data_IF_010357024929
#
_entry.id   IF_010357024929
#
_cell.length_a   1.000
_cell.length_b   1.000
_cell.length_c   1.000
_cell.angle_alpha   90.00
_cell.angle_beta   90.00
_cell.angle_gamma   90.00
#
_symmetry.space_group_name_H-M   'P 1'
#
loop_
_entity.id
_entity.type
_entity.pdbx_description
1 polymer ?
#
# COMPACT_ATOMS: atom_id res chain seq x y z
N UNK A 1 32.93 -53.20 21.85
CA UNK A 1 31.71 -54.17 21.63
C UNK A 1 31.29 -53.28 20.01
N UNK A 2 31.83 -53.72 18.80
CA UNK A 2 30.83 -53.52 17.52
C UNK A 2 29.67 -54.31 17.68
N UNK A 3 28.83 -54.51 16.42
CA UNK A 3 28.97 -53.74 15.10
C UNK A 3 28.19 -53.65 14.60
N UNK A 4 28.74 -53.25 13.42
CA UNK A 4 28.07 -53.51 11.96
C UNK A 4 26.69 -53.20 10.98
N UNK A 5 26.84 -52.19 10.27
CA UNK A 5 27.61 -51.76 8.57
C UNK A 5 27.22 -53.23 7.77
N UNK A 6 26.25 -52.47 6.96
CA UNK A 6 25.16 -53.53 6.11
C UNK A 6 25.46 -52.13 4.73
N UNK A 7 26.23 -52.56 3.41
CA UNK A 7 26.28 -52.16 2.24
C UNK A 7 25.23 -52.81 1.28
N UNK A 8 24.67 -52.33 0.35
CA UNK A 8 23.76 -52.73 -1.05
C UNK A 8 24.03 -53.34 -1.96
N UNK A 9 23.58 -54.49 -1.87
CA UNK A 9 23.99 -55.29 -3.40
C UNK A 9 23.73 -55.06 -4.86
N UNK A 10 24.12 -54.84 -5.48
CA UNK A 10 24.20 -55.11 -7.14
C UNK A 10 23.62 -55.52 -8.19
N UNK A 11 23.10 -55.11 -9.04
CA UNK A 11 22.80 -55.18 -10.08
C UNK A 11 23.36 -56.52 -11.11
N UNK A 12 23.10 -56.73 -11.93
CA UNK A 12 23.39 -57.57 -13.39
C UNK A 12 22.13 -57.86 -14.17
N UNK A 13 22.45 -57.86 -15.48
CA UNK A 13 21.76 -57.30 -16.58
C UNK A 13 20.57 -57.79 -17.90
N UNK A 14 20.09 -57.62 -18.69
CA UNK A 14 19.92 -57.82 -19.75
C UNK A 14 19.38 -56.98 -20.90
N UNK A 15 19.91 -57.09 -22.31
CA UNK A 15 19.34 -56.22 -23.01
C UNK A 15 18.52 -57.12 -24.53
N UNK A 16 18.42 -56.71 -25.35
CA UNK A 16 16.92 -55.96 -25.83
C UNK A 16 15.90 -57.15 -26.87
N UNK A 17 15.01 -57.19 -26.75
CA UNK A 17 14.42 -57.65 -28.36
C UNK A 17 13.58 -56.70 -29.59
N UNK A 18 13.99 -56.32 -30.41
CA UNK A 18 14.28 -55.79 -31.77
C UNK A 18 13.08 -56.78 -32.96
N UNK A 19 12.49 -56.39 -33.37
CA UNK A 19 12.11 -56.63 -34.82
C UNK A 19 10.71 -56.63 -35.35
N UNK A 20 10.28 -56.12 -36.51
CA UNK A 20 9.45 -55.72 -37.78
C UNK A 20 8.02 -55.64 -37.64
N UNK A 21 7.43 -54.61 -37.61
CA UNK A 21 7.19 -53.90 -39.69
C UNK A 21 6.38 -54.84 -40.46
N UNK A 22 5.15 -54.23 -41.00
CA UNK A 22 5.32 -54.34 -42.58
C UNK A 22 3.18 -53.41 -41.99
N UNK A 23 2.94 -52.53 -42.76
CA UNK A 23 2.77 -51.94 -44.02
C UNK A 23 1.63 -52.54 -44.99
N UNK A 24 0.93 -51.21 -45.06
CA UNK A 24 0.19 -51.00 -46.85
C UNK A 24 -1.08 -49.82 -46.71
N UNK A 25 -1.43 -49.04 -46.71
CA UNK A 25 -1.36 -48.72 -48.39
C UNK A 25 -3.08 -48.02 -48.48
N UNK A 26 -3.26 -47.27 -49.09
CA UNK A 26 -4.42 -46.00 -49.65
C UNK A 26 -5.35 -46.42 -50.73
N UNK A 27 -6.16 -46.06 -51.15
CA UNK A 27 -6.82 -44.63 -51.17
C UNK A 27 -7.85 -44.16 -51.83
N UNK A 28 -8.53 -42.68 -52.01
CA UNK A 28 -9.26 -41.77 -52.89
C UNK A 28 -10.69 -41.99 -52.11
N UNK A 29 -11.30 -40.48 -52.40
CA UNK A 29 -11.50 -39.31 -53.08
C UNK A 29 -12.04 -38.43 -53.36
N UNK A 30 -12.50 -37.50 -52.85
CA UNK A 30 -13.09 -35.78 -53.06
C UNK A 30 -14.29 -35.75 -53.38
N UNK A 31 -15.13 -34.17 -53.54
CA UNK A 31 -15.08 -33.23 -52.85
C UNK A 31 -17.05 -32.90 -53.02
N UNK A 32 -17.00 -31.83 -51.82
CA UNK A 32 -18.04 -30.60 -52.22
C UNK A 32 -17.86 -29.61 -50.90
N UNK A 33 -18.19 -28.34 -51.72
CA UNK A 33 -18.24 -26.96 -50.97
C UNK A 33 -19.49 -26.28 -51.83
N UNK A 34 -20.19 -26.04 -50.60
CA UNK A 34 -21.33 -24.70 -50.56
C UNK A 34 -21.36 -23.97 -49.15
N UNK A 35 -21.51 -22.83 -49.34
CA UNK A 35 -20.87 -21.61 -48.32
C UNK A 35 -22.04 -21.61 -47.31
N UNK A 36 -21.80 -21.84 -45.51
CA UNK A 36 -22.78 -21.62 -45.00
C UNK A 36 -22.03 -20.17 -43.96
N UNK A 37 -22.81 -19.38 -44.22
CA UNK A 37 -22.33 -17.75 -43.11
C UNK A 37 -22.43 -18.84 -41.33
N UNK A 38 -21.76 -18.41 -41.00
CA UNK A 38 -21.64 -18.45 -39.28
C UNK A 38 -20.82 -17.40 -39.08
N UNK A 39 -21.39 -16.98 -37.69
CA UNK A 39 -21.21 -15.42 -37.35
C UNK A 39 -19.58 -15.07 -37.10
N UNK A 40 -19.32 -14.17 -36.73
CA UNK A 40 -18.36 -13.28 -36.25
C UNK A 40 -18.13 -13.91 -35.18
N UNK A 41 -16.71 -14.13 -34.92
CA UNK A 41 -16.26 -15.05 -33.82
C UNK A 41 -16.00 -13.10 -32.83
N UNK A 42 -17.09 -13.23 -32.50
CA UNK A 42 -17.22 -12.43 -30.79
C UNK A 42 -15.51 -12.79 -30.16
N UNK A 43 -14.96 -12.25 -29.91
CA UNK A 43 -13.59 -12.53 -29.29
C UNK A 43 -14.32 -12.05 -28.04
N UNK A 44 -13.87 -13.36 -27.29
CA UNK A 44 -14.02 -13.43 -26.44
C UNK A 44 -13.68 -12.12 -24.94
N UNK A 45 -13.75 -11.45 -24.82
CA UNK A 45 -13.04 -10.62 -23.78
C UNK A 45 -12.30 -10.89 -23.24
N UNK A 46 -10.89 -10.44 -23.26
CA UNK A 46 -9.38 -10.77 -22.99
C UNK A 46 -9.76 -10.86 -21.12
N UNK A 47 -9.52 -12.07 -20.88
CA UNK A 47 -9.55 -11.95 -19.24
C UNK A 47 -9.34 -10.90 -18.07
N UNK A 48 -8.20 -10.05 -18.80
CA UNK A 48 -8.25 -9.04 -18.22
C UNK A 48 -8.93 -7.96 -17.76
N UNK A 49 -9.70 -7.55 -19.05
CA UNK A 49 -11.01 -6.72 -19.13
C UNK A 49 -11.92 -7.13 -18.43
N UNK A 50 -12.30 -8.48 -18.31
CA UNK A 50 -13.45 -8.41 -17.37
C UNK A 50 -13.27 -8.73 -16.20
N UNK A 51 -12.10 -8.76 -15.81
CA UNK A 51 -11.28 -8.53 -14.18
C UNK A 51 -11.54 -7.43 -13.56
N UNK A 52 -11.39 -6.41 -14.64
CA UNK A 52 -11.14 -5.02 -14.93
C UNK A 52 -12.18 -4.47 -14.23
N UNK A 53 -13.49 -4.81 -15.05
CA UNK A 53 -14.63 -4.48 -15.64
C UNK A 53 -15.71 -4.84 -14.16
N UNK A 54 -14.90 -5.95 -13.38
CA UNK A 54 -15.60 -6.47 -12.20
C UNK A 54 -15.01 -5.76 -10.74
N UNK A 55 -13.93 -5.26 -10.81
CA UNK A 55 -13.00 -4.63 -9.79
C UNK A 55 -13.64 -3.56 -9.77
N UNK A 56 -14.03 -2.52 -11.16
CA UNK A 56 -14.86 -1.30 -11.29
C UNK A 56 -15.91 -1.45 -10.39
N UNK A 57 -17.04 -1.92 -11.31
CA UNK A 57 -18.41 -2.12 -10.61
C UNK A 57 -18.32 -2.56 -9.21
N UNK A 58 -17.56 -3.77 -8.80
CA UNK A 58 -17.21 -3.82 -7.40
C UNK A 58 -17.45 -2.87 -6.45
N UNK A 59 -16.08 -1.79 -6.79
CA UNK A 59 -16.35 -0.54 -6.33
C UNK A 59 -16.99 0.47 -6.03
N UNK A 60 -17.82 0.73 -7.53
CA UNK A 60 -18.83 1.61 -7.49
C UNK A 60 -20.16 1.27 -6.86
N UNK A 61 -20.69 -0.01 -6.34
CA UNK A 61 -21.36 -0.68 -6.10
C UNK A 61 -21.07 -0.42 -4.12
N UNK A 62 -20.00 -1.38 -4.01
CA UNK A 62 -19.67 -1.01 -2.55
C UNK A 62 -19.71 0.19 -2.02
N UNK A 63 -19.14 0.81 -2.70
CA UNK A 63 -19.12 2.71 -2.61
C UNK A 63 -19.96 3.59 -1.80
N UNK A 64 -21.64 3.21 -2.40
CA UNK A 64 -23.01 3.42 -2.55
C UNK A 64 -23.72 2.20 -1.70
N UNK A 65 -22.71 1.85 -0.70
CA UNK A 65 -24.14 1.16 0.32
C UNK A 65 -23.73 1.93 1.49
N UNK A 66 -24.60 1.84 2.54
CA UNK A 66 -24.59 2.26 3.86
C UNK A 66 -22.91 1.40 4.69
N UNK A 67 -22.25 2.71 5.66
CA UNK A 67 -21.31 1.66 6.17
C UNK A 67 -21.17 0.80 6.73
N UNK A 68 -21.80 0.14 7.25
CA UNK A 68 -21.85 -1.38 8.07
C UNK A 68 -21.62 -2.01 6.85
N UNK A 69 -22.32 -1.61 5.61
CA UNK A 69 -22.14 -3.12 4.81
C UNK A 69 -21.02 -2.87 3.97
N UNK A 70 -20.68 -1.55 3.83
CA UNK A 70 -19.23 -1.16 2.92
C UNK A 70 -17.72 -1.71 3.87
N UNK A 71 -18.15 -1.98 5.04
CA UNK A 71 -16.91 -2.54 5.67
C UNK A 71 -16.97 -4.01 5.27
N UNK A 72 -18.04 -4.72 4.95
CA UNK A 72 -18.01 -6.15 4.84
C UNK A 72 -17.48 -6.50 3.48
N UNK A 73 -18.02 -5.40 2.44
CA UNK A 73 -17.27 -5.44 0.83
C UNK A 73 -15.70 -5.07 0.96
N UNK A 74 -15.57 -3.96 2.18
CA UNK A 74 -13.98 -3.79 2.73
C UNK A 74 -12.93 -5.45 2.95
N UNK A 75 -13.53 -6.33 3.68
CA UNK A 75 -12.90 -7.64 4.12
C UNK A 75 -13.20 -8.12 2.98
N UNK A 76 -14.55 -8.24 2.28
CA UNK A 76 -14.81 -9.32 1.39
C UNK A 76 -13.26 -8.80 0.12
N UNK A 77 -13.12 -7.87 -0.21
CA UNK A 77 -12.20 -7.22 -1.31
C UNK A 77 -10.91 -7.29 -0.77
N UNK A 78 -10.39 -7.49 0.36
CA UNK A 78 -9.08 -7.47 1.09
C UNK A 78 -8.82 -9.90 1.14
N UNK A 79 -10.21 -9.97 1.58
CA UNK A 79 -9.81 -11.13 1.31
C UNK A 79 -9.52 -12.38 -0.02
N UNK A 80 -9.75 -11.68 -1.44
CA UNK A 80 -9.11 -11.76 -2.59
C UNK A 80 -7.98 -10.83 -3.23
N UNK A 81 -7.26 -10.49 -2.01
CA UNK A 81 -5.75 -9.27 -2.14
C UNK A 81 -4.93 -10.97 -2.28
N UNK A 82 -4.04 -11.11 -3.61
CA UNK A 82 -3.29 -11.87 -3.07
C UNK A 82 -2.04 -11.02 -2.31
N UNK A 83 -1.58 -12.15 -0.98
CA UNK A 83 -0.58 -12.10 0.17
C UNK A 83 0.48 -12.45 -0.27
N UNK A 84 1.69 -12.13 -0.43
CA UNK A 84 2.98 -12.93 -0.31
C UNK A 84 3.02 -13.78 0.98
N UNK A 85 2.96 -15.33 0.71
CA UNK A 85 3.53 -16.24 1.71
C UNK A 85 1.66 -16.54 2.86
N UNK A 86 0.67 -16.44 2.00
CA UNK A 86 -0.63 -16.95 2.24
C UNK A 86 -1.35 -17.73 1.08
N UNK A 87 -1.49 -19.16 1.10
CA UNK A 87 -2.14 -19.41 0.03
C UNK A 87 -3.55 -18.83 -0.57
N UNK A 88 -3.44 -18.03 -1.34
CA UNK A 88 -5.15 -17.82 -2.18
C UNK A 88 -5.29 -19.27 -2.81
N UNK A 89 -6.79 -20.05 -1.93
CA UNK A 89 -7.09 -21.28 -2.61
C UNK A 89 -8.12 -20.60 -3.96
N UNK A 90 -7.79 -19.36 -4.45
CA UNK A 90 -9.07 -19.40 -5.79
C UNK A 90 -8.38 -18.89 -6.76
N UNK A 91 -7.28 -18.12 -6.75
CA UNK A 91 -6.23 -17.43 -7.95
C UNK A 91 -5.00 -19.06 -7.76
N UNK A 92 -5.66 -19.59 -9.35
CA UNK A 92 -3.48 -20.00 -9.44
C UNK A 92 -2.61 -19.26 -9.69
N UNK A 93 -1.72 -18.84 -9.15
CA UNK A 93 -1.45 -17.49 -8.80
C UNK A 93 -0.02 -17.96 -9.56
N UNK A 94 0.47 -19.48 -9.17
CA UNK A 94 1.42 -20.06 -10.28
C UNK A 94 1.49 -19.85 -11.29
N UNK A 95 0.48 -19.33 -12.28
CA UNK A 95 -0.21 -19.22 -13.36
C UNK A 95 0.12 -17.91 -13.88
N UNK A 96 0.21 -17.04 -13.04
CA UNK A 96 0.08 -15.24 -13.46
C UNK A 96 0.83 -14.87 -13.60
N UNK A 97 2.23 -15.35 -13.00
CA UNK A 97 3.47 -14.34 -12.57
C UNK A 97 3.82 -13.17 -11.84
N UNK A 98 4.70 -12.93 -11.44
CA UNK A 98 4.71 -11.68 -10.06
C UNK A 98 4.45 -10.24 -10.86
N UNK A 99 4.41 -10.36 -12.09
CA UNK A 99 3.62 -8.95 -13.07
C UNK A 99 2.08 -9.04 -12.73
N UNK A 100 1.48 -10.21 -13.25
CA UNK A 100 -0.03 -10.52 -13.23
C UNK A 100 -0.23 -10.85 -11.66
N UNK A 101 0.29 -10.80 -10.64
CA UNK A 101 -0.04 -10.91 -9.30
C UNK A 101 -0.44 -9.26 -8.87
N UNK A 102 0.82 -8.76 -8.52
CA UNK A 102 1.45 -6.92 -9.06
C UNK A 102 -0.26 -6.29 -9.67
N UNK A 103 -0.99 -6.32 -10.90
CA UNK A 103 -1.71 -5.69 -11.81
C UNK A 103 -3.00 -6.61 -10.60
N UNK A 104 -3.37 -7.59 -9.99
CA UNK A 104 -4.28 -7.77 -9.66
C UNK A 104 -4.78 -7.09 -8.29
N UNK A 105 -3.54 -7.30 -7.33
CA UNK A 105 -3.37 -6.36 -6.24
C UNK A 105 -3.82 -4.83 -6.07
N UNK A 106 -3.02 -4.23 -7.91
CA UNK A 106 -3.23 -2.93 -8.14
C UNK A 106 -4.95 -2.94 -8.57
N UNK A 107 -5.71 -3.43 -8.95
CA UNK A 107 -7.20 -3.47 -9.28
C UNK A 107 -7.67 -3.55 -8.32
N UNK A 108 -7.80 -4.39 -7.40
CA UNK A 108 -8.19 -5.22 -5.75
C UNK A 108 -8.44 -3.37 -5.02
N UNK A 109 -6.74 -2.88 -4.59
CA UNK A 109 -6.77 -2.17 -3.91
C UNK A 109 -7.74 -0.44 -4.77
N UNK A 110 -7.12 -0.67 -5.89
CA UNK A 110 -8.07 0.72 -6.48
C UNK A 110 -9.70 0.70 -6.21
N UNK A 111 -10.13 -0.87 -6.56
CA UNK A 111 -11.52 -0.98 -5.90
C UNK A 111 -11.95 -0.70 -4.65
N UNK A 112 -11.24 -0.70 -3.74
CA UNK A 112 -10.98 -0.55 -2.30
C UNK A 112 -10.92 1.13 -1.87
N UNK A 113 -9.81 1.66 -2.54
CA UNK A 113 -10.18 3.00 -2.80
C UNK A 113 -11.64 3.45 -3.10
N UNK A 114 -12.41 2.83 -4.26
CA UNK A 114 -13.66 3.13 -4.01
C UNK A 114 -14.59 3.33 -3.10
N UNK A 115 -14.39 1.91 -2.39
CA UNK A 115 -15.32 1.54 -2.00
C UNK A 115 -15.22 2.09 -0.09
N UNK A 116 -14.07 2.97 -0.03
CA UNK A 116 -13.26 3.61 1.22
C UNK A 116 -13.55 5.04 0.84
N UNK A 117 -14.08 5.43 -0.30
CA UNK A 117 -14.10 6.86 -0.51
C UNK A 117 -15.23 7.64 -0.03
N UNK A 118 -15.53 8.30 0.86
CA UNK A 118 -16.70 8.99 1.66
C UNK A 118 -17.21 8.15 2.89
N UNK A 119 -16.78 6.76 3.17
CA UNK A 119 -16.78 6.27 4.04
C UNK A 119 -16.70 6.84 6.08
N UNK A 120 -17.78 6.78 6.28
CA UNK A 120 -17.68 7.82 7.82
C UNK A 120 -17.61 6.76 8.58
N UNK A 121 -16.32 5.99 9.00
CA UNK A 121 -16.27 5.18 10.13
C UNK A 121 -16.50 5.99 11.67
N UNK A 122 -17.22 5.34 12.23
CA UNK A 122 -18.03 5.86 13.46
C UNK A 122 -16.92 5.80 14.59
N UNK A 123 -16.42 4.27 14.56
CA UNK A 123 -14.87 4.29 15.79
C UNK A 123 -13.81 3.43 14.53
N UNK A 124 -12.66 3.54 14.59
CA UNK A 124 -11.88 2.75 14.30
C UNK A 124 -11.85 1.35 14.03
N UNK A 125 -12.06 0.53 14.70
CA UNK A 125 -12.47 -0.52 15.21
C UNK A 125 -13.00 -1.10 14.12
N UNK A 126 -14.28 -0.18 13.47
CA UNK A 126 -15.43 -0.77 12.90
C UNK A 126 -14.61 -0.87 11.41
N UNK A 127 -13.88 -0.02 11.48
CA UNK A 127 -13.12 0.57 9.70
C UNK A 127 -12.22 -0.22 9.59
N UNK A 128 -11.25 -0.29 10.62
CA UNK A 128 -9.76 -1.19 10.72
C UNK A 128 -9.64 -1.77 11.65
N UNK A 129 -10.52 -3.10 11.51
CA UNK A 129 -10.08 -4.38 12.25
C UNK A 129 -9.09 -5.01 11.92
N UNK A 130 -8.31 -5.56 13.01
CA UNK A 130 -7.56 -6.25 13.23
C UNK A 130 -7.40 -6.79 11.58
N UNK A 131 -7.78 -7.77 11.66
CA UNK A 131 -8.08 -8.76 10.05
C UNK A 131 -8.03 -8.23 8.65
N UNK A 132 -7.82 -6.74 9.03
CA UNK A 132 -8.31 -5.87 7.94
C UNK A 132 -7.16 -4.74 7.42
N UNK A 133 -6.15 -4.45 8.66
CA UNK A 133 -5.34 -3.48 8.91
C UNK A 133 -4.46 -4.85 8.71
N UNK A 134 -4.07 -5.70 9.06
CA UNK A 134 -2.97 -6.44 9.45
C UNK A 134 -2.10 -6.57 7.75
N UNK A 135 -3.45 -7.10 6.85
CA UNK A 135 -3.26 -7.56 5.37
C UNK A 135 -2.93 -6.27 4.71
N UNK A 136 -3.22 -5.09 4.92
CA UNK A 136 -3.37 -4.08 4.56
C UNK A 136 -1.77 -3.39 4.50
N UNK A 137 -1.44 -3.69 5.91
CA UNK A 137 -0.17 -3.21 5.81
C UNK A 137 1.29 -4.07 5.52
N UNK A 138 1.05 -5.67 5.66
CA UNK A 138 1.67 -6.75 4.63
C UNK A 138 2.13 -6.14 2.96
N UNK A 139 1.20 -5.79 2.53
CA UNK A 139 0.96 -4.78 1.32
C UNK A 139 1.92 -4.18 1.37
N UNK A 140 1.73 -2.75 1.63
CA UNK A 140 2.56 -1.90 1.81
C UNK A 140 4.21 -2.22 2.31
N UNK A 141 4.34 -3.55 2.66
CA UNK A 141 5.95 -3.64 2.95
C UNK A 141 6.30 -4.52 1.76
N UNK A 142 5.71 -4.51 0.52
CA UNK A 142 6.22 -4.82 -0.50
C UNK A 142 7.06 -3.72 -1.52
N UNK A 143 8.21 -4.13 -1.85
CA UNK A 143 9.09 -3.35 -2.75
C UNK A 143 8.54 -2.42 -4.33
N UNK A 144 6.88 -1.55 -3.70
CA UNK A 144 6.35 -1.31 -5.00
C UNK A 144 5.43 -0.19 -4.67
N UNK A 145 5.84 0.92 -4.56
CA UNK A 145 5.49 2.27 -4.99
C UNK A 145 4.04 2.44 -4.63
N UNK A 146 3.61 1.95 -6.05
CA UNK A 146 2.42 1.96 -6.59
C UNK A 146 1.07 1.53 -5.58
N UNK A 147 1.57 0.40 -5.22
CA UNK A 147 0.68 -0.53 -3.96
C UNK A 147 0.80 0.13 -2.62
N UNK A 148 2.25 1.29 -2.40
CA UNK A 148 2.32 1.96 -1.08
C UNK A 148 1.18 3.05 -0.75
N UNK A 149 1.29 3.77 -2.33
CA UNK A 149 0.51 4.89 -2.60
C UNK A 149 -1.30 4.57 -2.41
N UNK A 150 -1.41 3.02 -2.91
CA UNK A 150 -3.12 2.92 -2.67
C UNK A 150 -3.11 2.20 -1.55
N UNK A 151 -2.67 1.99 -0.35
CA UNK A 151 -2.88 1.23 0.64
C UNK A 151 -2.80 2.83 1.67
N UNK A 152 -1.83 3.64 1.37
CA UNK A 152 -1.75 5.27 2.54
C UNK A 152 -3.30 6.00 1.90
N UNK A 153 -3.80 5.77 0.77
CA UNK A 153 -4.66 6.53 0.16
C UNK A 153 -5.95 5.64 0.59
N UNK A 154 -5.94 4.29 1.03
CA UNK A 154 -7.10 3.80 1.38
C UNK A 154 -7.58 3.76 2.93
N UNK A 155 -6.04 3.86 3.80
CA UNK A 155 -5.97 4.24 5.20
C UNK A 155 -6.39 5.73 5.34
N UNK A 156 -5.96 7.19 4.23
CA UNK A 156 -6.76 8.54 4.56
C UNK A 156 -8.23 8.30 4.62
N UNK A 157 -8.45 7.55 3.27
CA UNK A 157 -10.24 7.73 3.42
C UNK A 157 -11.00 6.86 4.54
N UNK A 158 -10.38 5.83 5.72
CA UNK A 158 -11.07 5.50 6.65
C UNK A 158 -10.50 6.47 7.75
N UNK A 159 -9.52 6.77 7.77
CA UNK A 159 -9.22 7.49 9.08
C UNK A 159 -9.94 9.41 9.02
N UNK A 160 -9.96 9.69 7.47
CA UNK A 160 -10.63 11.38 7.25
C UNK A 160 -12.14 11.64 7.29
N UNK A 161 -12.68 11.39 9.00
CA UNK A 161 -14.15 11.23 9.29
C UNK A 161 -14.33 12.68 8.87
N UNK A 162 -13.57 13.78 9.28
CA UNK A 162 -14.28 15.33 8.23
C UNK A 162 -13.86 15.77 6.98
N UNK A 163 -13.31 15.04 6.63
CA UNK A 163 -12.70 15.49 4.78
C UNK A 163 -11.99 16.89 5.11
N UNK A 164 -10.72 16.38 5.80
CA UNK A 164 -9.02 17.32 5.76
C UNK A 164 -8.58 16.87 4.97
N UNK A 165 -8.56 15.94 4.11
CA UNK A 165 -7.50 15.80 3.64
C UNK A 165 -7.35 16.75 2.14
N UNK A 166 -8.21 17.04 1.66
CA UNK A 166 -7.97 18.07 1.09
C UNK A 166 -7.65 19.34 1.13
N UNK A 167 -7.43 19.30 2.35
CA UNK A 167 -6.34 20.76 3.19
C UNK A 167 -5.05 20.33 3.34
N UNK A 168 -5.07 18.93 3.36
CA UNK A 168 -3.63 18.85 3.56
C UNK A 168 -2.25 18.55 2.27
N UNK A 169 -3.34 18.59 0.68
CA UNK A 169 -2.48 18.23 -0.13
C UNK A 169 -1.73 18.86 -0.60
N UNK A 170 -0.26 18.17 -0.99
CA UNK A 170 1.14 18.98 -1.38
C UNK A 170 1.48 19.41 0.06
N UNK A 171 2.98 18.49 -0.04
CA UNK A 171 3.66 18.25 1.53
C UNK A 171 4.28 20.21 1.17
N UNK A 172 4.24 20.75 2.32
CA UNK A 172 4.88 22.05 2.29
C UNK A 172 4.88 22.73 3.96
N UNK A 173 5.89 23.69 4.17
CA UNK A 173 5.56 24.30 5.23
C UNK A 173 4.60 25.03 5.62
N UNK A 174 3.60 24.87 6.74
CA UNK A 174 2.58 25.31 6.56
C UNK A 174 2.45 26.50 7.26
N UNK A 175 2.20 28.04 7.19
CA UNK A 175 2.77 28.91 8.12
C UNK A 175 1.84 29.10 8.84
N UNK A 176 -0.01 28.76 8.91
CA UNK A 176 -0.88 28.86 9.46
C UNK A 176 -1.64 27.86 9.66
N UNK A 177 -1.57 26.92 10.74
CA UNK A 177 -2.38 25.61 10.38
C UNK A 177 -4.12 26.10 10.85
N UNK A 178 -4.05 27.28 11.80
CA UNK A 178 -5.60 27.86 11.89
C UNK A 178 -6.03 28.49 10.50
N UNK A 179 -5.55 28.95 9.65
CA UNK A 179 -6.26 29.32 8.57
C UNK A 179 -6.79 27.99 7.54
N UNK A 180 -6.24 26.77 7.72
CA UNK A 180 -6.97 25.75 7.10
C UNK A 180 -7.86 25.46 7.06
N UNK A 181 -8.29 25.77 8.84
CA UNK A 181 -10.23 25.77 9.19
C UNK A 181 -9.82 23.94 9.77
N UNK A 182 -9.16 23.49 10.16
CA UNK A 182 -9.40 22.24 10.20
C UNK A 182 -10.20 21.26 11.22
N UNK A 183 -10.90 20.63 10.78
CA UNK A 183 -12.38 20.07 11.59
C UNK A 183 -12.05 18.77 12.16
N UNK A 184 -12.25 18.63 13.76
CA UNK A 184 -11.58 17.97 14.64
C UNK A 184 -12.71 17.94 15.91
N UNK A 185 -12.54 16.46 16.11
CA UNK A 185 -13.44 16.24 17.29
C UNK A 185 -12.72 15.71 18.58
N UNK A 186 -13.57 15.42 19.74
CA UNK A 186 -12.85 15.17 20.89
C UNK A 186 -12.22 13.24 20.61
N UNK A 187 -11.09 12.70 19.94
CA UNK A 187 -10.97 11.13 20.02
C UNK A 187 -11.89 10.51 21.56
N UNK A 188 -13.04 9.28 21.07
CA UNK A 188 -13.57 8.48 21.55
C UNK A 188 -12.78 7.60 22.29
N UNK A 189 -13.45 6.87 24.03
CA UNK A 189 -12.65 6.24 24.21
C UNK A 189 -12.26 4.86 23.71
N UNK A 190 -12.67 4.28 22.32
CA UNK A 190 -12.82 3.18 21.60
C UNK A 190 -11.27 3.16 20.68
N UNK A 191 -11.73 4.82 20.47
CA UNK A 191 -10.14 5.23 19.06
C UNK A 191 -9.04 5.23 20.30
N UNK A 192 -9.07 5.66 21.48
CA UNK A 192 -8.00 5.37 22.51
C UNK A 192 -7.17 3.97 22.64
N UNK A 193 -8.29 3.06 22.44
CA UNK A 193 -7.95 1.53 22.94
C UNK A 193 -7.39 0.73 21.65
N UNK A 194 -8.02 1.37 20.53
CA UNK A 194 -7.46 0.81 19.24
C UNK A 194 -6.04 1.81 18.84
N UNK A 195 -5.72 2.68 19.11
CA UNK A 195 -4.46 2.97 19.18
C UNK A 195 -3.84 2.74 19.97
N UNK A 196 -3.89 2.33 21.17
CA UNK A 196 -2.78 1.33 21.79
C UNK A 196 -2.74 0.07 21.31
N UNK A 197 -3.39 -0.41 20.88
CA UNK A 197 -3.71 -2.01 20.00
C UNK A 197 -2.96 -2.19 19.40
N UNK A 198 -3.15 -0.78 18.35
CA UNK A 198 -2.78 -1.15 16.69
C UNK A 198 -2.32 0.33 16.40
N UNK A 199 -1.99 1.34 16.94
CA UNK A 199 -0.78 2.24 16.68
C UNK A 199 0.59 2.46 16.21
N UNK A 200 0.95 1.10 17.28
CA UNK A 200 2.10 0.42 16.81
C UNK A 200 2.43 0.04 14.99
N UNK A 201 1.42 -0.73 14.54
CA UNK A 201 1.75 -1.14 13.31
C UNK A 201 1.44 0.29 12.30
N UNK A 202 0.76 1.17 12.38
CA UNK A 202 0.36 2.22 11.79
C UNK A 202 2.14 2.93 11.73
N UNK A 203 2.41 3.30 12.90
CA UNK A 203 3.57 4.13 13.07
C UNK A 203 4.66 3.16 12.22
N UNK A 204 4.64 2.03 12.47
CA UNK A 204 5.90 0.93 11.52
C UNK A 204 5.83 1.19 9.87
N UNK A 205 4.48 1.11 9.56
CA UNK A 205 4.04 1.80 8.17
C UNK A 205 4.73 2.40 7.71
N UNK A 206 4.43 3.48 8.27
CA UNK A 206 4.83 4.85 8.17
C UNK A 206 6.40 5.14 7.93
N UNK A 207 7.26 4.13 9.38
CA UNK A 207 8.78 4.10 9.74
C UNK A 207 8.93 3.20 8.30
N UNK A 208 8.81 2.20 7.62
CA UNK A 208 8.92 1.14 6.56
C UNK A 208 8.92 2.27 5.38
N UNK A 209 7.79 2.41 5.51
CA UNK A 209 7.19 3.37 4.24
C UNK A 209 7.95 4.58 3.57
N UNK A 210 8.69 5.48 4.58
CA UNK A 210 9.61 6.15 3.95
C UNK A 210 11.15 6.04 3.34
N UNK A 211 11.43 4.72 4.18
CA UNK A 211 13.27 4.35 3.64
C UNK A 211 13.43 3.75 2.33
N UNK A 212 11.74 3.17 1.77
CA UNK A 212 12.04 2.16 0.45
C UNK A 212 12.80 3.56 -0.26
N UNK A 213 13.25 2.78 -1.67
CA UNK A 213 14.26 3.76 -2.31
C UNK A 213 13.41 4.29 -3.58
N UNK A 214 12.70 3.25 -4.21
CA UNK A 214 11.59 3.25 -5.26
C UNK A 214 10.07 4.83 -4.53
N UNK A 215 10.51 5.55 -3.77
CA UNK A 215 9.44 6.25 -3.37
C UNK A 215 9.98 7.84 -4.12
N UNK A 216 8.73 8.47 -4.70
CA UNK A 216 8.82 9.72 -5.06
C UNK A 216 7.58 10.78 -4.51
N UNK A 217 8.28 11.72 -4.75
CA UNK A 217 7.09 12.51 -4.07
C UNK A 217 5.39 12.97 -3.61
N UNK A 218 4.95 12.01 -4.40
CA UNK A 218 3.60 11.33 -4.39
C UNK A 218 3.95 10.63 -3.24
N UNK A 219 4.98 10.02 -2.56
CA UNK A 219 4.76 9.33 -1.52
C UNK A 219 4.90 9.36 -0.35
N UNK A 220 5.80 10.90 -0.06
CA UNK A 220 5.92 11.80 0.65
C UNK A 220 4.75 12.84 1.47
N UNK A 221 4.51 12.86 -0.51
CA UNK A 221 2.82 13.81 0.53
C UNK A 221 1.73 13.00 0.94
N UNK A 222 1.61 11.65 0.88
CA UNK A 222 0.55 10.66 1.10
C UNK A 222 1.48 10.18 2.31
N UNK A 223 2.36 10.13 2.88
CA UNK A 223 3.31 9.95 4.10
C UNK A 223 2.60 10.91 5.20
N UNK A 224 3.05 12.66 4.42
CA UNK A 224 2.72 13.62 5.44
C UNK A 224 1.57 13.98 5.56
N UNK A 225 0.29 13.17 4.48
CA UNK A 225 -0.85 13.71 4.68
C UNK A 225 -1.44 12.51 5.69
N UNK A 226 -0.87 11.07 6.15
CA UNK A 226 -1.21 9.86 6.84
C UNK A 226 -0.97 10.19 8.68
N UNK A 227 0.19 11.18 8.55
CA UNK A 227 0.62 11.85 9.57
C UNK A 227 -0.14 12.80 10.14
N UNK A 228 -0.54 13.81 9.38
CA UNK A 228 -1.82 14.57 9.84
C UNK A 228 -2.93 14.49 9.89
N UNK A 229 -3.32 13.60 9.23
CA UNK A 229 -4.82 12.79 9.82
C UNK A 229 -4.22 11.70 10.88
N UNK A 230 -3.54 11.32 11.39
CA UNK A 230 -3.75 10.64 12.51
C UNK A 230 -3.93 11.51 13.84
N UNK A 231 -3.04 12.70 13.53
CA UNK A 231 -2.79 13.47 14.73
C UNK A 231 -4.30 14.66 14.88
N UNK A 232 -4.61 14.64 13.81
CA UNK A 232 -6.35 15.18 13.86
C UNK A 232 -7.53 14.49 14.15
N UNK A 233 -7.42 12.91 13.83
CA UNK A 233 -8.43 12.38 13.91
C UNK A 233 -8.53 11.35 15.38
N UNK A 234 -7.32 11.13 15.80
CA UNK A 234 -6.53 10.17 16.54
C UNK A 234 -5.53 10.38 17.65
N UNK A 235 -5.53 11.87 17.58
CA UNK A 235 -4.39 12.30 18.78
C UNK A 235 -5.29 12.30 20.27
N UNK A 236 -4.21 12.03 21.36
CA UNK A 236 -3.90 12.21 22.47
C UNK A 236 -2.92 12.43 23.18
N UNK A 237 -2.88 12.08 24.53
CA UNK A 237 -1.07 12.64 25.02
C UNK A 237 -0.53 11.79 24.80
N UNK A 238 -0.55 10.12 24.72
CA UNK A 238 -0.03 9.02 24.33
C UNK A 238 0.36 9.07 22.59
N UNK A 239 -0.24 9.66 22.06
CA UNK A 239 -0.13 9.54 21.02
C UNK A 239 0.77 10.25 19.75
N UNK A 240 0.54 11.54 20.72
CA UNK A 240 1.22 12.80 20.08
C UNK A 240 2.89 12.34 20.71
N UNK A 241 3.05 11.84 21.53
CA UNK A 241 4.69 11.45 22.14
C UNK A 241 4.89 10.42 21.02
N UNK A 242 4.13 9.39 21.36
CA UNK A 242 4.19 8.53 19.74
C UNK A 242 4.85 8.88 18.75
N UNK A 243 4.15 9.77 18.24
CA UNK A 243 4.26 10.68 17.11
C UNK A 243 5.66 11.40 16.90
N UNK A 244 6.02 11.98 18.03
CA UNK A 244 7.02 12.65 18.00
C UNK A 244 8.14 11.70 17.84
N UNK A 245 8.09 10.72 18.87
CA UNK A 245 9.36 9.22 18.67
C UNK A 245 9.52 9.54 16.96
N UNK A 246 8.03 8.63 16.63
CA UNK A 246 8.51 8.40 14.91
C UNK A 246 8.81 9.42 14.29
N UNK A 247 8.44 10.55 14.36
CA UNK A 247 9.23 11.53 13.65
C UNK A 247 11.27 11.74 13.88
N UNK A 248 11.39 11.46 15.31
CA UNK A 248 12.75 11.70 15.45
C UNK A 248 13.63 10.56 15.18
N UNK A 249 12.87 9.25 15.12
CA UNK A 249 13.47 7.89 14.50
C UNK A 249 13.46 8.15 12.70
N UNK A 250 12.77 8.37 12.18
CA UNK A 250 12.66 8.87 11.22
C UNK A 250 13.94 10.01 10.40
N UNK A 251 13.66 11.06 11.50
CA UNK A 251 14.86 12.09 11.13
C UNK A 251 16.40 11.19 11.42
N UNK A 252 16.81 10.20 12.69
CA UNK A 252 18.38 9.85 12.65
C UNK A 252 18.22 8.56 11.83
N UNK A 253 17.25 7.43 11.58
CA UNK A 253 17.38 7.11 10.28
C UNK A 253 18.01 8.15 9.42
N UNK A 254 17.59 8.89 8.92
CA UNK A 254 18.38 9.50 7.21
C UNK A 254 19.30 10.57 8.06
N UNK A 255 19.53 10.44 8.95
CA UNK A 255 21.26 11.35 9.51
C UNK A 255 21.57 10.11 9.39
N UNK A 256 21.73 9.21 9.85
CA UNK A 256 22.48 7.98 10.02
C UNK A 256 23.03 6.94 8.84
N UNK A 257 22.29 7.29 7.93
CA UNK A 257 22.44 7.02 6.55
C UNK A 257 22.50 5.63 6.55
N UNK A 258 21.00 5.46 7.58
CA UNK A 258 20.73 3.40 6.95
C UNK A 258 20.74 2.87 6.01
N UNK A 259 21.21 1.83 5.72
CA UNK A 259 20.95 0.97 4.33
C UNK A 259 21.72 1.46 2.96
N UNK A 260 22.62 2.69 3.81
CA UNK A 260 23.15 3.36 2.66
C UNK A 260 22.08 3.82 1.62
N UNK A 261 20.49 4.59 2.02
CA UNK A 261 19.87 5.17 1.50
C UNK A 261 20.16 6.00 0.71
N UNK A 262 19.56 6.50 -0.68
CA UNK A 262 20.20 7.36 -1.66
C UNK A 262 19.50 9.41 -1.29
N UNK A 263 20.60 9.67 -1.79
CA UNK A 263 19.85 11.34 -1.39
C UNK A 263 19.25 11.85 -1.28
N UNK A 264 18.24 11.46 -2.34
CA UNK A 264 17.01 12.16 -2.69
C UNK A 264 15.93 11.61 -1.20
N UNK A 265 16.10 10.15 -1.28
CA UNK A 265 15.27 9.25 0.14
C UNK A 265 15.57 10.11 1.68
N UNK A 266 16.52 10.62 1.44
CA UNK A 266 17.01 10.90 3.00
C UNK A 266 16.71 12.40 3.09
N UNK A 267 16.79 13.28 1.93
CA UNK A 267 16.62 14.62 1.71
C UNK A 267 14.84 14.89 1.53
N UNK A 268 14.09 13.80 1.16
CA UNK A 268 12.75 14.03 1.10
C UNK A 268 12.32 13.34 2.90
N UNK A 269 12.75 12.60 3.81
CA UNK A 269 12.57 12.06 5.01
C UNK A 269 12.53 13.62 5.83
N UNK A 270 13.92 14.24 5.42
CA UNK A 270 14.53 15.41 6.14
C UNK A 270 13.39 16.53 6.03
N UNK A 271 12.49 16.36 4.65
CA UNK A 271 11.85 17.78 4.49
C UNK A 271 10.25 17.26 4.83
N UNK A 272 9.71 15.66 5.15
CA UNK A 272 9.07 15.25 5.58
C UNK A 272 8.62 15.43 6.75
N UNK A 273 9.81 15.18 7.76
CA UNK A 273 10.50 15.54 9.34
C UNK A 273 9.68 17.38 9.17
N UNK A 274 10.74 18.17 8.55
CA UNK A 274 10.30 19.44 8.61
C UNK A 274 8.81 20.12 8.66
N UNK A 275 8.31 19.25 7.52
CA UNK A 275 6.85 19.75 7.27
C UNK A 275 5.64 19.48 8.58
N UNK A 276 6.04 18.18 8.69
CA UNK A 276 5.04 17.36 9.68
C UNK A 276 5.45 17.94 11.42
N UNK A 277 6.75 18.11 11.75
CA UNK A 277 7.00 19.02 13.05
C UNK A 277 6.46 20.33 13.10
N UNK A 278 6.59 21.33 11.49
CA UNK A 278 5.84 22.61 11.29
C UNK A 278 4.12 22.52 12.01
N UNK A 279 3.47 21.55 11.33
CA UNK A 279 2.01 21.00 11.30
C UNK A 279 1.52 20.81 13.34
N UNK A 280 2.58 19.59 13.47
CA UNK A 280 1.99 19.35 15.04
C UNK A 280 2.65 20.14 16.26
N UNK A 281 3.84 21.50 15.92
CA UNK A 281 3.74 21.99 16.73
C UNK A 281 2.72 22.50 16.53
N UNK A 282 1.96 23.54 15.94
CA UNK A 282 0.78 24.38 15.64
C UNK A 282 -0.38 23.70 16.27
N UNK A 283 -0.56 22.59 15.85
CA UNK A 283 -2.15 22.03 16.54
C UNK A 283 -1.67 21.55 18.04
N UNK A 284 -0.43 21.41 18.79
CA UNK A 284 -0.29 21.14 20.12
C UNK A 284 -0.43 22.36 20.78
N UNK A 285 -0.14 23.43 20.14
CA UNK A 285 0.22 24.59 20.61
C UNK A 285 1.22 25.08 21.50
N UNK A 286 2.22 24.47 22.10
CA UNK A 286 3.16 24.40 23.01
C UNK A 286 4.24 25.25 22.42
N UNK A 287 4.48 26.85 23.51
CA UNK A 287 5.54 27.75 22.61
C UNK A 287 7.09 27.40 22.59
N UNK A 288 7.42 26.49 23.30
CA UNK A 288 8.75 26.39 22.88
C UNK A 288 9.24 25.12 22.19
N UNK A 289 7.88 24.67 21.81
CA UNK A 289 8.19 23.41 20.92
C UNK A 289 8.15 24.15 19.35
N UNK A 290 7.08 25.25 19.18
CA UNK A 290 6.96 26.21 18.08
C UNK A 290 8.02 26.82 17.91
N UNK A 291 8.71 27.31 18.92
CA UNK A 291 10.14 28.30 18.41
C UNK A 291 11.34 27.30 18.32
N UNK A 292 11.22 26.10 18.60
CA UNK A 292 12.43 25.54 18.33
C UNK A 292 12.49 24.96 16.53
N UNK A 293 11.26 24.34 16.07
CA UNK A 293 11.00 24.12 15.19
C UNK A 293 10.90 25.45 13.77
N UNK A 294 10.34 26.14 14.44
CA UNK A 294 10.34 27.54 13.30
C UNK A 294 11.79 28.04 13.05
N UNK A 295 12.51 27.83 14.45
CA UNK A 295 14.23 28.18 14.33
C UNK A 295 14.90 27.01 13.28
N UNK A 296 14.44 25.87 13.24
CA UNK A 296 15.48 25.00 12.66
C UNK A 296 15.12 25.39 11.05
N UNK A 297 13.28 25.27 10.95
CA UNK A 297 12.86 25.68 9.43
C UNK A 297 13.97 26.88 9.02
N UNK A 298 14.06 27.95 9.67
CA UNK A 298 14.42 29.20 9.46
C UNK A 298 16.52 29.27 8.86
N UNK A 299 16.68 28.00 9.57
CA UNK A 299 18.13 27.76 9.89
C UNK A 299 18.30 27.22 8.23
N UNK A 300 17.22 26.28 8.02
CA UNK A 300 17.20 25.29 6.87
C UNK A 300 16.96 26.22 5.50
N UNK A 301 16.20 26.95 5.34
CA UNK A 301 15.86 27.80 4.68
C UNK A 301 17.12 29.08 3.93
N UNK A 302 18.38 29.65 5.02
CA UNK A 302 19.49 29.54 4.49
C UNK A 302 20.21 28.85 3.93
N UNK A 303 20.60 27.69 4.52
CA UNK A 303 21.93 26.85 4.79
C UNK A 303 21.90 25.97 3.80
N UNK A 304 20.35 25.27 4.02
CA UNK A 304 20.28 23.78 3.28
C UNK A 304 18.42 23.62 2.86
N UNK A 305 18.74 24.10 1.91
CA UNK A 305 17.09 24.46 1.54
C UNK A 305 16.61 23.01 0.68
N UNK A 306 17.48 22.38 0.44
CA UNK A 306 17.07 20.83 -0.04
C UNK A 306 16.64 19.35 0.73
N UNK A 307 16.35 20.26 2.08
CA UNK A 307 16.14 19.60 3.29
C UNK A 307 14.41 20.02 3.42
N UNK A 308 13.87 21.24 2.81
CA UNK A 308 12.87 21.60 3.08
C UNK A 308 11.83 21.32 1.62
N UNK A 309 10.45 21.34 1.55
CA UNK A 309 9.73 20.31 0.83
C UNK A 309 9.53 20.90 -0.17
N UNK A 310 9.63 22.56 -0.26
CA UNK A 310 9.73 23.99 -1.18
C UNK A 310 10.58 23.71 -2.58
N UNK A 311 11.50 22.81 -1.67
CA UNK A 311 12.73 22.62 -2.72
C UNK A 311 13.11 21.42 -3.21
N UNK A 312 12.87 20.38 -2.19
CA UNK A 312 13.68 19.22 -2.90
C UNK A 312 12.19 18.30 -4.08
N UNK A 313 10.82 18.81 -3.60
CA UNK A 313 9.66 18.18 -4.26
C UNK A 313 9.56 19.06 -5.52
N UNK A 314 10.82 20.54 -6.03
CA UNK A 314 10.34 20.81 -7.15
C UNK A 314 10.32 20.01 -8.52
N UNK A 315 9.24 19.59 -9.32
CA UNK A 315 9.66 19.39 -10.47
C UNK A 315 10.56 20.09 -11.44
N UNK A 316 11.64 19.11 -11.50
CA UNK A 316 12.44 20.29 -12.34
C UNK A 316 11.26 19.85 -14.11
N UNK A 317 11.29 21.46 -14.26
CA UNK A 317 10.33 22.07 -15.93
C UNK A 317 11.78 21.44 -16.26
N UNK A 318 11.93 20.37 -17.23
CA UNK A 318 12.33 19.77 -18.04
C UNK A 318 11.91 20.48 -19.67
#
# INVERSE_FOLDING_TARGET
MAPAGTQPPASPPLAPKRVKSASSRTPSSKPSVIPGHTPHNLSKPTRPASVKLYCVCLGFFGGNLPDYQRAEVMMFIMGKVPVYGTPCHTLDTVKIGHQGTKRIQTMLLSSLIMVTSGFKCKTMCAGLSAAFLEPLCSISLMEDSELRQLVLEILHNIIDRHDNRAKLRGIRIIPNVAALKIKREKICKEDVVFMKKHGQQLYRHIYLGCKEEDNVQKNFELLFTALALITIELANEEVVIDLVRLTIALQDMALANEENMPMFIRCGIMALVAAYLNFLSQMIANPPFSQHVSKVIELRSMDAQYLLPEHIFREKCG
#
